data_IF_221856797396
#
_entry.id   IF_221856797396
#
_cell.length_a   1.000
_cell.length_b   1.000
_cell.length_c   1.000
_cell.angle_alpha   90.00
_cell.angle_beta   90.00
_cell.angle_gamma   90.00
#
_symmetry.space_group_name_H-M   'P 1'
#
loop_
_entity.id
_entity.type
_entity.pdbx_description
1 polymer ?
#
# COMPACT_ATOMS: atom_id res chain seq x y z
N UNK A 1 -10.08 -40.35 25.61
CA UNK A 1 -8.81 -39.38 26.86
C UNK A 1 -7.89 -40.54 27.30
N UNK A 2 -7.96 -41.45 27.79
CA UNK A 2 -7.23 -41.83 28.61
C UNK A 2 -5.77 -42.68 28.06
N UNK A 3 -5.91 -42.50 26.85
CA UNK A 3 -5.22 -42.79 25.87
C UNK A 3 -4.07 -41.55 25.61
N UNK A 4 -4.72 -40.48 25.36
CA UNK A 4 -4.20 -38.90 24.91
C UNK A 4 -3.34 -38.75 25.98
N UNK A 5 -3.58 -38.69 27.68
CA UNK A 5 -2.87 -38.80 29.02
C UNK A 5 -1.76 -39.70 28.99
N UNK A 6 -2.23 -40.51 28.81
CA UNK A 6 -1.15 -41.45 29.35
C UNK A 6 0.32 -41.38 28.06
N UNK A 7 -0.33 -41.13 26.87
CA UNK A 7 0.70 -40.17 25.77
C UNK A 7 1.26 -39.03 25.79
N UNK A 8 0.45 -38.36 27.07
CA UNK A 8 1.60 -37.40 26.94
C UNK A 8 2.31 -37.45 28.36
N UNK A 9 2.15 -38.27 29.50
CA UNK A 9 3.15 -38.63 30.88
C UNK A 9 4.30 -39.48 30.03
N UNK A 10 4.39 -40.21 28.97
CA UNK A 10 5.34 -41.26 28.43
C UNK A 10 6.19 -40.10 27.37
N UNK A 11 5.84 -39.22 26.77
CA UNK A 11 6.38 -38.96 25.48
C UNK A 11 6.61 -36.97 25.73
N UNK A 12 7.78 -37.10 26.09
CA UNK A 12 8.54 -35.39 26.41
C UNK A 12 8.22 -34.55 25.04
N UNK A 13 8.25 -34.59 23.72
CA UNK A 13 8.01 -33.78 22.93
C UNK A 13 6.35 -34.02 22.62
N UNK A 14 5.51 -34.93 22.67
CA UNK A 14 4.50 -34.25 22.87
C UNK A 14 3.91 -33.67 23.89
N UNK A 15 4.19 -33.67 25.63
CA UNK A 15 4.58 -32.82 26.54
C UNK A 15 4.57 -30.97 25.52
N UNK A 16 5.44 -30.75 25.09
CA UNK A 16 6.30 -29.76 24.96
C UNK A 16 5.81 -29.13 23.94
N UNK A 17 4.60 -29.88 23.19
CA UNK A 17 4.22 -29.24 21.98
C UNK A 17 2.52 -29.19 22.17
N UNK A 18 2.03 -29.56 23.52
CA UNK A 18 0.99 -29.67 24.05
C UNK A 18 1.05 -28.16 25.22
N UNK A 19 2.02 -28.06 25.93
CA UNK A 19 2.07 -27.01 26.70
C UNK A 19 2.66 -25.56 25.70
N UNK A 20 2.52 -25.74 24.13
CA UNK A 20 3.13 -25.02 23.46
C UNK A 20 1.74 -24.52 22.58
N UNK A 21 0.74 -24.88 22.14
CA UNK A 21 -0.45 -24.54 22.07
C UNK A 21 -1.52 -24.52 22.97
N UNK A 22 -1.39 -24.92 24.47
CA UNK A 22 -1.88 -23.77 25.63
C UNK A 22 -1.39 -22.17 25.46
N UNK A 23 0.05 -22.37 25.79
CA UNK A 23 0.52 -20.99 25.65
C UNK A 23 -0.08 -20.12 24.28
N UNK A 24 -0.24 -20.55 23.24
CA UNK A 24 -0.68 -19.87 21.81
C UNK A 24 -2.05 -19.27 21.98
N UNK A 25 -2.53 -20.44 22.40
CA UNK A 25 -3.90 -19.76 22.56
C UNK A 25 -4.37 -19.12 24.02
N UNK A 26 -3.69 -19.01 24.80
CA UNK A 26 -3.02 -17.97 26.15
C UNK A 26 -2.90 -16.80 25.65
N UNK A 27 -1.72 -16.57 25.02
CA UNK A 27 -1.17 -15.39 24.36
C UNK A 27 -2.26 -14.73 23.68
N UNK A 28 -2.81 -15.43 22.98
CA UNK A 28 -3.86 -14.86 21.95
C UNK A 28 -4.90 -14.67 22.66
N UNK A 29 -5.41 -15.24 23.29
CA UNK A 29 -6.49 -14.48 24.56
C UNK A 29 -6.36 -13.54 25.38
N UNK A 30 -4.88 -13.29 25.72
CA UNK A 30 -4.26 -11.95 26.81
C UNK A 30 -4.26 -10.92 25.72
N UNK A 31 -4.09 -11.22 24.75
CA UNK A 31 -3.89 -10.14 23.63
C UNK A 31 -5.48 -9.58 23.26
N UNK A 32 -5.95 -10.13 22.81
CA UNK A 32 -7.66 -9.67 22.88
C UNK A 32 -8.20 -9.36 23.65
N UNK A 33 -7.67 -9.70 24.81
CA UNK A 33 -8.24 -8.51 26.05
C UNK A 33 -7.24 -7.23 26.62
N UNK A 34 -5.87 -7.92 26.43
CA UNK A 34 -4.99 -6.43 26.12
C UNK A 34 -5.57 -5.40 25.11
N UNK A 35 -6.14 -5.60 23.76
CA UNK A 35 -6.56 -5.14 23.14
C UNK A 35 -7.59 -4.22 23.22
N UNK A 36 -8.63 -4.66 24.25
CA UNK A 36 -10.10 -4.34 23.94
C UNK A 36 -10.28 -2.51 23.92
N UNK A 37 -9.27 -1.67 24.88
CA UNK A 37 -9.20 -0.28 24.89
C UNK A 37 -8.72 0.10 23.30
N UNK A 38 -7.86 -0.52 22.47
CA UNK A 38 -8.08 -0.62 21.03
C UNK A 38 -9.02 -0.65 20.19
N UNK A 39 -9.81 -1.48 21.08
CA UNK A 39 -11.48 -1.91 20.25
C UNK A 39 -12.18 -0.41 20.23
N UNK A 40 -12.13 0.47 21.65
CA UNK A 40 -13.38 0.98 21.77
C UNK A 40 -12.78 2.16 21.74
N UNK A 41 -12.71 2.46 20.51
CA UNK A 41 -12.47 4.12 20.47
C UNK A 41 -13.34 4.81 20.18
N UNK A 42 -14.96 4.80 20.11
CA UNK A 42 -16.05 5.73 20.26
C UNK A 42 -16.80 5.16 20.93
N UNK A 43 -17.99 5.80 21.31
CA UNK A 43 -19.09 5.35 22.22
C UNK A 43 -19.77 4.26 21.38
N UNK A 44 -20.34 5.14 20.07
CA UNK A 44 -20.39 3.60 19.27
C UNK A 44 -19.81 2.43 18.93
N UNK A 45 -18.39 2.83 18.51
CA UNK A 45 -17.63 1.43 18.36
C UNK A 45 -17.52 0.78 19.35
N UNK A 46 -17.39 1.07 20.90
CA UNK A 46 -17.66 0.56 21.85
C UNK A 46 -18.43 -0.12 22.12
N UNK A 47 -19.85 0.01 21.62
CA UNK A 47 -21.17 -1.03 21.51
C UNK A 47 -21.15 -2.01 20.85
N UNK A 48 -20.74 -1.47 19.69
CA UNK A 48 -20.84 -2.71 18.81
C UNK A 48 -19.24 -3.75 18.69
N UNK A 49 -17.92 -3.43 19.46
CA UNK A 49 -16.39 -4.17 20.05
C UNK A 49 -17.57 -5.13 21.16
N UNK A 50 -18.02 -4.68 21.57
CA UNK A 50 -18.12 -5.34 23.22
C UNK A 50 -19.38 -5.93 22.94
N UNK A 51 -19.90 -6.22 22.03
CA UNK A 51 -21.37 -6.43 21.81
C UNK A 51 -21.25 -8.03 20.85
N UNK A 52 -20.37 -7.39 19.70
CA UNK A 52 -20.18 -8.67 18.44
C UNK A 52 -18.84 -8.73 18.50
N UNK A 53 -18.23 -8.14 18.31
CA UNK A 53 -16.65 -8.33 17.72
C UNK A 53 -15.99 -8.91 18.34
N UNK A 54 -15.68 -8.41 19.81
CA UNK A 54 -15.23 -8.59 20.87
C UNK A 54 -15.63 -10.85 21.65
N UNK A 55 -16.91 -10.97 21.45
CA UNK A 55 -17.40 -12.08 21.32
C UNK A 55 -17.54 -13.00 20.33
N UNK A 56 -17.26 -12.58 19.08
CA UNK A 56 -17.00 -13.03 18.00
C UNK A 56 -15.35 -13.66 17.96
N UNK A 57 -14.77 -13.05 18.44
CA UNK A 57 -13.43 -13.36 18.40
C UNK A 57 -12.78 -14.36 19.17
N UNK A 58 -13.66 -13.93 20.67
CA UNK A 58 -13.19 -15.04 21.33
C UNK A 58 -14.03 -16.53 21.08
N UNK A 59 -14.90 -16.09 20.69
CA UNK A 59 -15.33 -18.01 20.07
C UNK A 59 -14.92 -18.38 18.74
N UNK A 60 -13.89 -17.52 18.09
CA UNK A 60 -13.32 -17.89 17.68
C UNK A 60 -11.92 -18.17 17.45
N UNK A 61 -11.40 -17.95 18.76
CA UNK A 61 -10.71 -18.75 19.67
C UNK A 61 -10.46 -19.88 20.07
N UNK A 62 -11.79 -20.33 20.70
CA UNK A 62 -12.20 -21.16 21.18
C UNK A 62 -12.35 -22.33 20.26
N UNK A 63 -12.81 -22.06 19.62
CA UNK A 63 -13.40 -22.41 17.95
C UNK A 63 -11.85 -22.87 17.24
N UNK A 64 -10.94 -22.58 17.00
CA UNK A 64 -9.82 -22.90 16.81
C UNK A 64 -8.90 -23.94 17.72
N UNK A 65 -8.87 -23.45 19.57
CA UNK A 65 -8.51 -24.62 20.30
C UNK A 65 -9.21 -25.80 20.04
N UNK A 66 -10.47 -25.56 20.12
CA UNK A 66 -10.88 -26.98 20.38
C UNK A 66 -10.62 -28.19 18.76
N UNK A 67 -10.37 -27.25 18.05
CA UNK A 67 -10.60 -27.91 16.41
C UNK A 67 -9.14 -28.38 16.35
N UNK A 68 -8.14 -27.50 17.11
CA UNK A 68 -6.46 -28.00 17.37
C UNK A 68 -6.33 -28.79 18.07
N UNK A 69 -6.78 -29.04 19.28
CA UNK A 69 -6.73 -29.86 20.75
C UNK A 69 -7.30 -30.89 19.78
N UNK A 70 -8.40 -31.20 18.68
CA UNK A 70 -9.04 -32.58 18.42
C UNK A 70 -8.43 -32.76 17.47
N UNK A 71 -7.65 -32.17 16.58
CA UNK A 71 -6.58 -32.32 15.90
C UNK A 71 -5.33 -33.33 16.17
N UNK A 72 -4.75 -32.21 16.98
CA UNK A 72 -3.70 -33.05 18.05
C UNK A 72 -3.79 -34.55 18.48
N UNK A 73 -4.86 -34.46 19.24
CA UNK A 73 -5.73 -35.61 20.23
C UNK A 73 -5.62 -36.77 18.99
N UNK A 74 -6.30 -37.03 17.68
CA UNK A 74 -6.73 -37.52 17.00
C UNK A 74 -5.22 -38.35 15.80
N UNK A 75 -4.42 -37.65 15.53
CA UNK A 75 -2.88 -37.91 14.81
C UNK A 75 -1.83 -38.03 15.68
N UNK A 76 -1.23 -39.46 16.65
CA UNK A 76 -0.01 -39.63 17.08
C UNK A 76 1.05 -39.95 16.16
N UNK A 77 1.78 -38.71 15.81
CA UNK A 77 3.10 -38.76 15.36
C UNK A 77 3.74 -39.17 13.72
N UNK A 78 2.56 -39.52 12.91
CA UNK A 78 2.64 -39.95 11.34
C UNK A 78 2.75 -38.82 10.67
N UNK A 79 4.30 -38.35 10.31
CA UNK A 79 3.99 -37.00 9.40
C UNK A 79 2.87 -37.78 7.85
N UNK A 80 1.16 -37.14 8.06
CA UNK A 80 1.14 -37.51 6.73
C UNK A 80 1.35 -37.68 5.51
N UNK A 81 1.17 -38.66 5.06
CA UNK A 81 1.76 -38.37 3.60
C UNK A 81 1.29 -37.50 2.74
N UNK A 82 1.69 -36.52 1.73
CA UNK A 82 1.56 -35.42 1.10
C UNK A 82 0.57 -36.40 0.04
N UNK A 83 -0.57 -35.95 -0.04
CA UNK A 83 -1.57 -36.34 -0.95
C UNK A 83 -1.87 -35.37 -2.28
N UNK A 84 -2.04 -35.48 -3.58
CA UNK A 84 -2.41 -34.87 -4.46
C UNK A 84 -3.48 -33.97 -4.19
N UNK A 85 -3.57 -32.79 -5.02
CA UNK A 85 -4.45 -31.77 -5.08
C UNK A 85 -5.74 -32.32 -6.27
N UNK A 86 -6.55 -32.13 -5.07
CA UNK A 86 -8.49 -32.30 -5.82
C UNK A 86 -9.25 -31.70 -5.93
N UNK A 87 -10.62 -31.77 -6.20
CA UNK A 87 -11.13 -30.76 -6.45
C UNK A 87 -11.91 -29.86 -5.02
N UNK A 88 -11.43 -30.26 -3.93
CA UNK A 88 -11.79 -29.75 -2.61
C UNK A 88 -11.11 -28.86 -2.43
N UNK A 89 -9.64 -28.68 -3.15
CA UNK A 89 -8.39 -27.64 -2.34
C UNK A 89 -9.07 -26.28 -2.84
N UNK A 90 -9.49 -26.24 -4.36
CA UNK A 90 -9.70 -24.77 -5.06
C UNK A 90 -10.32 -24.27 -4.16
N UNK A 91 -11.51 -24.89 -3.53
CA UNK A 91 -12.22 -24.03 -2.85
C UNK A 91 -12.06 -23.65 -1.71
N UNK A 92 -11.21 -24.05 -0.91
CA UNK A 92 -10.12 -23.70 0.08
C UNK A 92 -9.71 -22.63 0.19
N UNK A 93 -8.92 -22.75 -1.30
CA UNK A 93 -7.86 -21.27 -1.58
C UNK A 93 -8.74 -20.51 -1.57
N UNK A 94 -10.18 -20.56 -2.31
CA UNK A 94 -11.21 -19.27 -2.53
C UNK A 94 -11.52 -18.40 -1.81
N UNK A 95 -11.89 -19.51 -0.68
CA UNK A 95 -12.20 -19.28 0.89
C UNK A 95 -11.45 -18.37 1.64
N UNK A 96 -10.21 -18.81 1.25
CA UNK A 96 -9.01 -18.26 1.88
C UNK A 96 -8.50 -17.13 1.09
N UNK A 97 -8.44 -16.52 -0.21
CA UNK A 97 -8.63 -15.17 -0.95
C UNK A 97 -9.63 -14.90 -0.59
N UNK A 98 -10.70 -15.00 -0.45
CA UNK A 98 -11.80 -14.02 0.28
C UNK A 98 -11.59 -13.44 1.70
N UNK A 99 -11.18 -14.34 2.71
CA UNK A 99 -10.53 -14.25 4.09
C UNK A 99 -9.26 -12.74 3.58
N UNK A 100 -8.43 -13.24 2.71
CA UNK A 100 -7.12 -12.32 2.63
C UNK A 100 -7.77 -10.84 2.44
N UNK A 101 -8.52 -10.74 1.10
CA UNK A 101 -9.14 -9.41 0.58
C UNK A 101 -10.04 -8.58 1.95
N UNK A 102 -11.02 -9.42 2.82
CA UNK A 102 -11.71 -9.04 3.95
C UNK A 102 -10.72 -8.37 4.95
N UNK A 103 -9.63 -9.31 5.38
CA UNK A 103 -8.56 -8.94 6.41
C UNK A 103 -7.65 -7.41 6.02
N UNK A 104 -7.30 -7.61 4.72
CA UNK A 104 -6.90 -6.26 3.53
C UNK A 104 -7.38 -5.07 3.55
N UNK A 105 -8.94 -5.46 3.02
CA UNK A 105 -9.48 -3.92 3.14
C UNK A 105 -9.87 -3.18 4.81
N UNK A 106 -9.80 -4.28 5.27
CA UNK A 106 -10.07 -4.26 6.81
C UNK A 106 -9.49 -3.39 7.70
N UNK A 107 -8.62 -3.57 7.11
CA UNK A 107 -7.17 -2.55 7.82
C UNK A 107 -7.04 -1.48 7.03
N UNK A 108 -6.99 -1.14 4.97
CA UNK A 108 -6.30 0.04 4.84
C UNK A 108 -7.59 0.65 4.48
N UNK A 109 -9.26 0.41 4.28
CA UNK A 109 -10.02 0.51 3.34
C UNK A 109 -11.21 1.21 4.39
N UNK A 110 -11.37 1.97 5.41
CA UNK A 110 -12.51 2.48 6.07
C UNK A 110 -13.71 2.65 5.81
N UNK A 111 -13.86 2.58 4.51
CA UNK A 111 -15.20 2.23 3.70
C UNK A 111 -15.79 1.18 2.80
N UNK A 112 -14.81 0.20 2.89
CA UNK A 112 -15.00 -1.16 2.28
C UNK A 112 -16.59 -1.75 2.13
N UNK A 113 -16.98 -1.20 3.20
CA UNK A 113 -19.01 -1.15 3.09
C UNK A 113 -19.31 -0.98 1.91
N UNK A 114 -19.04 0.48 1.56
CA UNK A 114 -19.42 1.07 0.59
C UNK A 114 -19.09 0.30 -1.38
N UNK A 115 -18.11 0.19 -0.84
CA UNK A 115 -18.04 -0.81 -2.03
C UNK A 115 -18.56 -1.71 -3.07
N UNK A 116 -18.21 -1.65 -4.63
CA UNK A 116 -19.38 -2.69 -5.23
C UNK A 116 -19.25 -3.67 -5.01
N UNK A 117 -20.46 -5.15 -4.82
CA UNK A 117 -19.90 -6.36 -4.71
C UNK A 117 -18.60 -6.79 -5.71
N UNK A 118 -18.83 -6.26 -7.11
CA UNK A 118 -18.18 -7.19 -8.29
C UNK A 118 -16.43 -6.43 -8.01
N UNK A 119 -16.80 -5.44 -7.39
CA UNK A 119 -15.36 -4.88 -7.17
C UNK A 119 -14.48 -5.90 -6.28
N UNK A 120 -15.15 -6.36 -5.23
CA UNK A 120 -15.05 -7.48 -4.14
C UNK A 120 -14.55 -8.15 -4.84
N UNK A 121 -15.49 -9.22 -5.37
CA UNK A 121 -15.28 -10.10 -6.62
C UNK A 121 -14.13 -10.27 -7.19
N UNK A 122 -13.83 -9.63 -8.08
CA UNK A 122 -12.96 -8.56 -8.75
C UNK A 122 -11.30 -9.30 -7.74
N UNK A 123 -11.15 -8.32 -6.56
CA UNK A 123 -9.86 -8.29 -5.72
C UNK A 123 -9.90 -10.00 -5.40
N UNK A 124 -11.21 -10.38 -5.01
CA UNK A 124 -10.97 -11.80 -4.38
C UNK A 124 -10.53 -12.87 -5.65
N UNK A 125 -10.73 -12.54 -7.09
CA UNK A 125 -10.32 -13.03 -8.22
C UNK A 125 -8.86 -13.14 -8.56
N UNK A 126 -8.04 -11.61 -8.57
CA UNK A 126 -6.80 -11.68 -8.44
C UNK A 126 -5.76 -12.33 -7.09
N UNK A 127 -6.57 -12.42 -6.00
CA UNK A 127 -6.09 -12.88 -5.06
C UNK A 127 -5.87 -14.39 -5.16
N UNK A 128 -7.18 -14.67 -5.68
CA UNK A 128 -6.88 -16.16 -5.67
C UNK A 128 -6.20 -16.68 -6.97
N UNK A 129 -6.12 -16.03 -8.01
CA UNK A 129 -5.50 -16.37 -9.27
C UNK A 129 -3.51 -16.28 -8.34
N UNK A 130 -3.58 -15.26 -7.88
CA UNK A 130 -2.18 -15.22 -7.27
C UNK A 130 -1.65 -16.44 -5.98
N UNK A 131 -2.80 -16.35 -5.36
CA UNK A 131 -2.63 -18.33 -4.53
C UNK A 131 -2.25 -19.17 -5.32
N UNK A 132 -3.35 -19.02 -6.59
CA UNK A 132 -2.53 -20.30 -7.30
C UNK A 132 -1.40 -20.48 -7.56
N UNK A 133 -0.77 -19.53 -8.94
CA UNK A 133 0.73 -19.00 -8.63
C UNK A 133 1.66 -19.96 -7.92
N UNK A 134 1.34 -18.65 -6.31
CA UNK A 134 2.22 -19.43 -5.45
C UNK A 134 1.96 -20.72 -5.07
N UNK A 135 0.55 -21.22 -5.13
CA UNK A 135 1.01 -22.79 -5.06
C UNK A 135 1.63 -23.41 -5.72
N UNK A 136 1.96 -23.13 -7.19
CA UNK A 136 2.22 -24.03 -7.75
C UNK A 136 3.94 -23.98 -8.11
N UNK A 137 3.94 -22.59 -7.71
CA UNK A 137 5.74 -22.48 -7.23
C UNK A 137 6.45 -23.07 -6.14
N UNK A 138 5.49 -22.88 -5.12
CA UNK A 138 5.65 -23.75 -3.93
C UNK A 138 5.33 -25.21 -3.59
N UNK A 139 5.26 -25.83 -4.70
CA UNK A 139 4.59 -26.96 -4.95
C UNK A 139 3.75 -27.22 -3.63
N UNK A 140 2.98 -26.64 -2.86
CA UNK A 140 2.25 -26.70 -1.71
C UNK A 140 0.93 -25.84 -1.45
N UNK A 141 -0.14 -26.08 -1.03
CA UNK A 141 -1.13 -25.28 -0.98
C UNK A 141 -0.91 -24.97 0.91
N UNK A 142 -0.50 -26.06 1.16
CA UNK A 142 -0.26 -25.48 2.57
C UNK A 142 0.62 -24.19 2.92
N UNK A 143 1.51 -24.36 2.56
CA UNK A 143 2.86 -23.00 2.28
C UNK A 143 2.57 -22.24 1.84
N UNK A 144 1.38 -22.10 0.47
CA UNK A 144 1.31 -20.98 -0.01
C UNK A 144 0.27 -20.58 0.83
N UNK A 145 -1.15 -20.62 1.60
CA UNK A 145 -1.58 -20.20 2.42
C UNK A 145 -0.99 -19.46 3.39
N UNK A 146 -0.20 -20.24 3.88
CA UNK A 146 0.55 -19.87 4.83
C UNK A 146 1.55 -18.34 4.33
N UNK A 147 1.90 -18.43 3.35
CA UNK A 147 2.50 -17.30 2.73
C UNK A 147 2.07 -16.41 2.52
N UNK A 148 1.04 -17.09 1.98
CA UNK A 148 -0.37 -15.05 1.51
C UNK A 148 -0.62 -14.79 2.44
N UNK A 149 -1.01 -15.48 3.56
CA UNK A 149 -1.98 -15.16 4.59
C UNK A 149 -0.62 -13.76 5.55
N UNK A 150 0.39 -14.29 5.48
CA UNK A 150 1.50 -13.59 5.94
C UNK A 150 2.11 -12.10 5.40
N UNK A 151 2.24 -12.60 3.79
CA UNK A 151 2.42 -11.72 3.36
C UNK A 151 1.12 -10.32 2.92
N UNK A 152 -0.28 -10.70 3.37
CA UNK A 152 -1.46 -9.94 2.72
C UNK A 152 -1.62 -9.15 4.10
N UNK A 153 -1.09 -9.78 5.69
CA UNK A 153 -0.79 -8.75 6.72
C UNK A 153 -0.01 -7.90 6.72
N UNK A 154 1.13 -8.41 6.12
CA UNK A 154 2.50 -7.44 6.30
C UNK A 154 2.29 -6.28 5.17
N UNK A 155 1.13 -6.52 3.97
CA UNK A 155 1.01 -5.70 2.99
C UNK A 155 -0.03 -4.79 3.10
N UNK A 156 -1.34 -5.09 4.14
CA UNK A 156 -1.97 -4.25 4.67
C UNK A 156 -1.60 -3.36 5.27
N UNK A 157 -0.46 -3.87 6.69
CA UNK A 157 0.62 -2.70 7.37
C UNK A 157 1.17 -1.42 6.36
N UNK A 158 1.44 -2.17 5.66
CA UNK A 158 2.52 -1.01 4.66
C UNK A 158 1.48 -0.35 3.89
N UNK A 159 0.50 -0.43 3.38
CA UNK A 159 -0.64 0.30 2.67
C UNK A 159 -1.34 0.82 3.57
N UNK A 160 -1.75 0.98 5.25
CA UNK A 160 -2.02 1.62 5.89
C UNK A 160 -1.37 2.25 6.39
N UNK A 161 0.20 2.15 7.29
CA UNK A 161 0.97 3.45 7.38
C UNK A 161 1.78 4.05 6.22
N UNK A 162 1.76 3.58 4.79
CA UNK A 162 2.39 4.34 4.27
C UNK A 162 0.99 5.32 3.95
N UNK A 163 0.18 5.29 3.74
CA UNK A 163 -1.16 6.39 3.58
C UNK A 163 -1.63 7.04 5.09
N UNK A 164 -1.18 6.53 6.19
CA UNK A 164 -1.40 7.36 7.44
C UNK A 164 -0.32 8.52 7.36
N UNK A 165 0.81 8.28 7.32
CA UNK A 165 2.11 9.10 7.14
C UNK A 165 2.19 10.14 5.70
N UNK A 166 1.88 9.57 4.44
CA UNK A 166 1.96 10.45 3.21
C UNK A 166 0.86 10.96 2.90
N UNK A 167 -0.36 10.45 3.12
CA UNK A 167 -1.62 10.91 2.76
C UNK A 167 -1.91 10.48 1.19
N UNK A 168 -1.16 9.39 0.90
CA UNK A 168 -1.28 8.90 -0.17
C UNK A 168 -0.98 6.96 -0.28
N UNK A 169 -1.63 6.86 -1.08
CA UNK A 169 -1.48 5.07 -1.31
C UNK A 169 -0.20 4.60 -1.55
N UNK A 170 0.00 3.44 -1.18
CA UNK A 170 1.09 2.94 -1.60
C UNK A 170 1.30 1.91 -3.10
N UNK A 171 2.12 2.86 -3.66
CA UNK A 171 2.36 2.33 -5.03
C UNK A 171 4.04 1.64 -5.09
N UNK A 172 3.85 1.07 -6.29
CA UNK A 172 4.96 0.18 -6.66
C UNK A 172 6.43 1.14 -6.68
N UNK A 173 6.16 1.97 -6.81
CA UNK A 173 7.01 3.35 -7.12
C UNK A 173 7.44 3.37 -5.81
N UNK A 174 6.92 3.42 -4.53
CA UNK A 174 7.85 3.27 -3.32
C UNK A 174 8.41 2.36 -2.88
N UNK A 175 8.67 1.55 -3.71
CA UNK A 175 9.84 0.62 -3.35
C UNK A 175 11.03 1.06 -3.60
N UNK A 176 10.94 1.71 -4.92
CA UNK A 176 12.70 2.33 -5.64
C UNK A 176 12.88 3.46 -4.28
N UNK A 177 12.00 4.29 -3.34
CA UNK A 177 12.66 5.09 -2.33
C UNK A 177 12.77 4.55 -0.74
N UNK A 178 12.16 3.04 -0.63
CA UNK A 178 12.22 1.98 0.66
C UNK A 178 13.49 2.53 1.51
N UNK A 179 14.96 2.85 0.86
CA UNK A 179 16.36 3.21 1.76
C UNK A 179 15.56 4.60 2.42
N UNK A 180 15.51 5.73 1.62
CA UNK A 180 14.75 6.92 2.37
C UNK A 180 13.64 6.56 3.18
N UNK A 181 12.56 5.98 2.77
CA UNK A 181 11.71 5.94 4.24
C UNK A 181 11.96 5.35 5.26
N UNK A 182 13.12 4.13 5.04
CA UNK A 182 13.59 3.57 6.33
C UNK A 182 14.05 5.19 6.94
N UNK A 183 15.38 5.38 6.79
CA UNK A 183 15.82 6.26 7.31
C UNK A 183 14.73 7.39 8.20
N UNK A 184 13.27 7.82 7.84
CA UNK A 184 12.65 8.71 8.37
C UNK A 184 11.55 8.13 8.92
N UNK A 185 11.61 6.77 9.01
CA UNK A 185 10.56 6.01 10.09
C UNK A 185 10.86 6.11 11.39
N UNK A 186 12.26 6.46 12.01
CA UNK A 186 12.26 6.66 12.92
C UNK A 186 11.58 7.30 14.03
N UNK A 187 11.08 8.61 13.25
CA UNK A 187 10.39 10.02 13.64
C UNK A 187 8.83 9.85 13.70
N UNK A 188 8.37 8.32 12.91
CA UNK A 188 7.07 8.08 13.22
C UNK A 188 7.05 7.79 14.26
N UNK A 189 5.54 8.12 15.32
CA UNK A 189 4.93 6.81 15.85
C UNK A 189 3.96 6.20 15.46
N UNK A 190 4.38 4.77 15.25
CA UNK A 190 3.20 3.83 15.09
C UNK A 190 2.09 3.62 16.09
N UNK A 191 0.91 4.18 15.72
CA UNK A 191 -0.13 3.51 17.00
C UNK A 191 -0.67 2.69 15.88
N UNK A 192 -0.99 1.72 17.08
CA UNK A 192 -1.60 -0.10 16.54
C UNK A 192 -3.18 -0.04 16.83
N UNK A 193 -3.75 0.24 15.88
CA UNK A 193 -5.17 0.01 15.31
C UNK A 193 -5.95 -0.95 16.22
N UNK A 194 -7.21 -0.99 16.22
CA UNK A 194 -8.06 -2.61 16.70
C UNK A 194 -8.52 -2.89 15.55
N UNK A 195 -8.84 -2.53 14.42
CA UNK A 195 -8.31 -3.34 13.55
C UNK A 195 -7.24 -3.98 12.80
N UNK A 196 -5.69 -3.90 13.05
CA UNK A 196 -4.45 -4.27 13.11
C UNK A 196 -4.01 -4.97 13.88
N UNK A 197 -5.06 -5.49 15.39
CA UNK A 197 -5.01 -6.25 16.43
C UNK A 197 -6.16 -7.34 15.85
N UNK A 198 -7.12 -6.99 15.46
CA UNK A 198 -8.30 -7.97 15.05
C UNK A 198 -7.49 -8.89 13.75
N UNK A 199 -6.53 -8.30 12.91
CA UNK A 199 -6.35 -8.79 11.60
C UNK A 199 -5.33 -10.06 11.94
N UNK A 200 -4.47 -9.30 13.16
CA UNK A 200 -2.73 -9.93 13.12
C UNK A 200 -3.83 -11.29 14.28
N UNK A 201 -4.75 -11.12 15.01
CA UNK A 201 -5.38 -12.74 15.75
C UNK A 201 -5.77 -13.37 14.58
N UNK A 202 -6.81 -12.90 13.87
CA UNK A 202 -7.14 -13.99 12.71
C UNK A 202 -6.58 -14.66 12.01
N UNK A 203 -5.19 -13.65 11.46
CA UNK A 203 -4.45 -14.06 10.83
C UNK A 203 -3.53 -15.26 11.34
N UNK A 204 -3.58 -15.12 12.91
CA UNK A 204 -2.82 -16.48 13.55
C UNK A 204 -3.77 -17.41 13.64
N UNK A 205 -4.62 -17.38 14.04
CA UNK A 205 -5.70 -18.28 13.95
C UNK A 205 -5.65 -19.15 12.54
N UNK A 206 -5.59 -18.91 11.59
CA UNK A 206 -5.97 -19.46 10.00
C UNK A 206 -4.19 -19.75 9.75
N UNK A 207 -3.01 -19.08 10.06
CA UNK A 207 -2.43 -19.57 10.20
C UNK A 207 -1.98 -21.01 10.65
N UNK A 208 -2.55 -21.09 11.88
CA UNK A 208 -2.40 -22.37 12.52
C UNK A 208 -3.61 -23.50 12.07
N UNK A 209 -4.16 -23.55 11.63
CA UNK A 209 -5.32 -24.04 10.69
C UNK A 209 -4.26 -24.65 9.50
N UNK A 210 -3.99 -23.82 9.25
CA UNK A 210 -3.01 -24.37 8.17
C UNK A 210 -1.73 -25.05 8.03
N UNK A 211 -0.88 -24.85 9.36
CA UNK A 211 -0.43 -25.71 9.65
C UNK A 211 -0.24 -26.77 10.46
N UNK A 212 -1.96 -26.60 10.76
CA UNK A 212 -2.57 -28.76 11.41
C UNK A 212 -2.94 -29.17 10.02
N UNK A 213 -3.18 -28.24 9.16
CA UNK A 213 -3.15 -29.02 7.56
C UNK A 213 -3.05 -29.81 7.34
N UNK A 214 -3.77 -30.79 6.40
CA UNK A 214 -3.01 -31.84 5.81
C UNK A 214 -1.99 -31.57 4.21
N UNK A 215 -1.08 -31.69 4.35
CA UNK A 215 0.15 -31.09 3.09
C UNK A 215 -0.91 -31.43 1.59
N UNK A 216 -1.01 -30.93 0.77
CA UNK A 216 -1.57 -31.29 -0.78
C UNK A 216 -0.63 -30.32 -1.65
N UNK A 217 -0.22 -31.38 -2.39
CA UNK A 217 1.37 -31.11 -3.43
C UNK A 217 0.73 -31.78 -4.74
N UNK A 218 1.13 -30.78 -5.73
CA UNK A 218 0.64 -30.84 -7.31
C UNK A 218 1.64 -32.15 -7.50
N UNK A 219 3.19 -32.12 -6.97
CA UNK A 219 4.05 -33.20 -7.73
C UNK A 219 4.96 -33.85 -7.17
N UNK A 220 5.62 -34.92 -7.16
CA UNK A 220 5.70 -35.48 -6.23
C UNK A 220 7.50 -36.26 -6.74
N UNK A 221 7.64 -36.60 -7.85
CA UNK A 221 9.14 -36.81 -8.45
C UNK A 221 9.46 -35.65 -9.09
N UNK A 222 10.61 -35.64 -8.67
CA UNK A 222 11.70 -34.40 -9.43
C UNK A 222 11.28 -33.85 -10.77
N UNK A 223 12.00 -34.77 -11.49
CA UNK A 223 11.36 -34.34 -12.94
C UNK A 223 9.72 -33.58 -13.11
N UNK A 224 8.77 -34.33 -12.41
CA UNK A 224 7.40 -33.69 -12.05
C UNK A 224 7.23 -32.35 -11.70
N UNK A 225 8.38 -31.67 -10.26
CA UNK A 225 8.42 -30.51 -9.84
C UNK A 225 9.42 -29.54 -10.91
N UNK A 226 9.72 -29.76 -11.93
CA UNK A 226 10.74 -29.09 -12.59
C UNK A 226 9.36 -28.56 -13.88
N UNK A 227 9.31 -29.32 -14.26
CA UNK A 227 7.83 -29.31 -15.22
C UNK A 227 6.89 -28.42 -14.26
N UNK A 228 6.31 -28.30 -13.19
CA UNK A 228 5.66 -27.97 -12.67
C UNK A 228 6.01 -26.15 -12.20
N UNK A 229 7.27 -26.43 -12.36
CA UNK A 229 7.99 -24.73 -11.69
C UNK A 229 7.78 -23.98 -13.56
N UNK A 230 8.21 -24.70 -14.50
CA UNK A 230 8.40 -24.37 -15.60
C UNK A 230 6.71 -23.87 -16.21
N UNK A 231 5.76 -24.92 -15.84
CA UNK A 231 4.49 -24.28 -15.92
C UNK A 231 4.20 -23.38 -15.18
N UNK A 232 3.99 -23.35 -14.32
CA UNK A 232 4.19 -22.29 -13.31
C UNK A 232 4.54 -20.72 -13.76
N UNK A 233 5.92 -20.99 -13.89
CA UNK A 233 6.60 -19.77 -14.80
C UNK A 233 6.17 -19.18 -16.17
N UNK A 234 5.25 -19.98 -16.86
CA UNK A 234 5.01 -19.62 -18.58
C UNK A 234 3.70 -19.28 -18.03
N UNK A 235 2.90 -19.83 -16.89
CA UNK A 235 1.71 -19.09 -16.85
C UNK A 235 2.05 -17.98 -16.38
N UNK A 236 2.68 -17.90 -15.85
CA UNK A 236 3.00 -16.06 -14.58
C UNK A 236 3.18 -15.33 -15.72
N UNK A 237 3.97 -15.48 -16.62
CA UNK A 237 4.62 -14.75 -18.25
C UNK A 237 3.57 -15.01 -18.55
N UNK A 238 2.39 -15.40 -18.85
CA UNK A 238 1.43 -15.57 -19.85
C UNK A 238 0.26 -14.32 -19.31
N UNK A 239 0.14 -14.77 -18.13
CA UNK A 239 -0.86 -13.51 -17.29
C UNK A 239 -0.18 -12.17 -17.33
N UNK A 240 0.92 -12.22 -17.25
CA UNK A 240 1.59 -10.68 -17.06
C UNK A 240 1.57 -10.11 -18.50
N UNK A 241 1.73 -10.96 -19.70
CA UNK A 241 1.71 -10.52 -21.01
C UNK A 241 -0.20 -10.16 -21.12
N UNK A 242 -0.90 -10.87 -20.61
CA UNK A 242 -2.15 -10.57 -20.69
C UNK A 242 -2.82 -9.07 -19.66
N UNK A 243 -2.45 -8.82 -18.86
CA UNK A 243 -2.12 -8.32 -17.84
C UNK A 243 -1.54 -6.85 -18.32
N UNK A 244 -0.54 -6.91 -19.02
CA UNK A 244 -0.01 -5.83 -19.76
C UNK A 244 -0.83 -4.87 -20.83
N UNK A 245 -1.09 -6.64 -21.45
CA UNK A 245 -1.67 -5.80 -23.28
C UNK A 245 -3.12 -5.41 -23.56
N UNK A 246 -3.84 -6.51 -22.40
CA UNK A 246 -5.43 -6.36 -22.42
C UNK A 246 -6.05 -5.09 -21.76
N UNK A 247 -7.36 -4.71 -22.23
CA UNK A 247 -7.53 -3.33 -21.27
C UNK A 247 -8.51 -3.73 -20.36
N UNK A 248 -8.35 -4.86 -19.34
CA UNK A 248 -9.24 -5.69 -18.58
C UNK A 248 -9.22 -4.08 -17.84
N UNK A 249 -8.73 -3.36 -17.07
CA UNK A 249 -8.96 -2.19 -16.15
C UNK A 249 -10.79 -1.81 -16.93
N UNK A 250 -10.57 -1.35 -18.44
CA UNK A 250 -11.64 -0.63 -19.07
C UNK A 250 -12.90 -1.47 -18.84
N UNK A 251 -12.76 -3.02 -19.60
CA UNK A 251 -13.73 -4.24 -19.56
C UNK A 251 -13.93 -4.07 -18.27
N UNK A 252 -13.51 -4.13 -16.76
CA UNK A 252 -14.40 -4.24 -15.90
C UNK A 252 -14.43 -2.95 -14.76
N UNK A 253 -14.69 -1.86 -15.79
CA UNK A 253 -15.03 -0.34 -15.40
C UNK A 253 -14.07 0.49 -14.22
N UNK A 254 -13.16 0.05 -14.02
CA UNK A 254 -11.85 0.64 -13.31
C UNK A 254 -10.81 1.62 -14.11
N UNK A 255 -11.85 2.74 -13.65
CA UNK A 255 -10.90 3.95 -13.54
C UNK A 255 -9.67 4.69 -12.74
N UNK A 256 -8.34 4.12 -13.19
CA UNK A 256 -7.12 4.39 -12.71
C UNK A 256 -7.11 6.13 -12.61
N UNK A 257 -7.70 6.59 -11.45
CA UNK A 257 -7.16 7.89 -10.56
C UNK A 257 -5.63 8.12 -10.10
N UNK A 258 -4.82 8.17 -11.38
CA UNK A 258 -2.82 8.37 -11.43
C UNK A 258 -2.75 9.37 -10.44
N UNK A 259 -3.73 10.53 -9.62
CA UNK A 259 -3.63 12.01 -9.08
C UNK A 259 -3.75 11.64 -7.78
N UNK A 260 -5.11 10.76 -7.57
CA UNK A 260 -5.05 10.28 -6.08
C UNK A 260 -5.26 8.62 -6.21
N UNK A 261 -4.51 7.86 -6.49
CA UNK A 261 -4.68 6.53 -5.99
C UNK A 261 -5.43 6.08 -4.56
N UNK A 262 -5.35 6.74 -3.68
CA UNK A 262 -6.18 6.01 -2.58
C UNK A 262 -7.60 6.52 -3.01
N UNK A 263 -8.47 6.99 -3.86
CA UNK A 263 -9.39 7.72 -4.56
C UNK A 263 -9.75 5.86 -5.28
N UNK A 264 -8.87 5.30 -6.03
CA UNK A 264 -9.03 4.51 -6.65
C UNK A 264 -9.26 3.09 -6.02
N UNK A 265 -8.36 3.33 -4.82
CA UNK A 265 -8.03 2.00 -4.39
C UNK A 265 -9.30 1.99 -3.09
N UNK A 266 -9.98 2.81 -2.58
CA UNK A 266 -11.36 2.67 -2.01
C UNK A 266 -12.45 2.52 -3.22
N UNK A 267 -12.38 2.85 -4.02
CA UNK A 267 -13.40 2.63 -5.21
C UNK A 267 -13.27 1.05 -5.72
N UNK A 268 -12.02 0.64 -5.72
CA UNK A 268 -12.62 -0.74 -6.39
C UNK A 268 -11.44 -1.49 -5.66
N UNK A 269 -11.11 -1.19 -4.07
CA UNK A 269 -10.34 -2.44 -3.42
C UNK A 269 -8.79 -2.03 -3.83
N UNK A 270 -8.14 -2.59 -2.90
CA UNK A 270 -6.57 -2.28 -2.85
C UNK A 270 -5.67 -3.06 -3.69
N UNK A 271 -6.41 -4.09 -3.81
CA UNK A 271 -5.70 -5.34 -4.71
C UNK A 271 -5.89 -4.99 -6.13
N UNK A 272 -7.16 -4.28 -6.57
CA UNK A 272 -7.42 -3.90 -7.92
C UNK A 272 -6.69 -2.70 -8.16
N UNK A 273 -7.35 -1.80 -6.99
CA UNK A 273 -6.18 -0.61 -7.28
C UNK A 273 -5.13 -0.91 -7.65
N UNK A 274 -4.36 -1.27 -6.60
CA UNK A 274 -2.62 -1.25 -6.92
C UNK A 274 -2.22 -1.99 -8.14
N UNK A 275 -2.87 -2.63 -8.64
CA UNK A 275 -2.70 -3.71 -9.51
C UNK A 275 -3.25 -3.08 -10.93
N UNK A 276 -4.36 -1.93 -10.69
CA UNK A 276 -4.70 -1.29 -12.30
C UNK A 276 -4.05 0.06 -12.13
N UNK A 277 -3.14 0.85 -10.65
CA UNK A 277 -2.33 1.72 -10.79
C UNK A 277 -0.75 1.13 -11.56
N UNK A 278 -0.30 0.35 -11.12
CA UNK A 278 1.04 -0.36 -11.44
C UNK A 278 0.80 -0.73 -12.92
N UNK A 279 -0.15 -0.52 -13.43
CA UNK A 279 0.05 -1.15 -14.97
C UNK A 279 0.58 0.48 -15.63
N UNK A 280 0.25 1.91 -15.23
CA UNK A 280 0.35 2.62 -15.83
C UNK A 280 1.93 3.08 -14.87
N UNK A 281 2.97 2.86 -14.38
CA UNK A 281 4.37 3.17 -13.97
C UNK A 281 4.99 2.87 -14.70
N UNK A 282 5.43 2.16 -16.09
CA UNK A 282 5.79 1.81 -17.26
C UNK A 282 5.48 3.03 -18.30
N UNK A 283 6.90 4.48 -18.16
CA UNK A 283 7.06 4.83 -18.50
C UNK A 283 6.98 4.55 -20.34
N UNK A 284 5.62 4.39 -21.01
CA UNK A 284 5.64 4.92 -22.63
C UNK A 284 6.34 6.19 -23.59
N UNK A 285 7.67 5.97 -24.31
CA UNK A 285 8.02 7.05 -24.61
C UNK A 285 7.03 7.72 -25.40
N UNK A 286 6.39 8.72 -25.89
CA UNK A 286 5.73 9.24 -26.85
C UNK A 286 6.01 9.37 -28.02
N UNK A 287 5.14 9.01 -28.69
CA UNK A 287 5.36 8.85 -30.53
C UNK A 287 6.41 9.47 -31.18
N UNK A 288 6.94 9.08 -31.72
CA UNK A 288 8.31 9.90 -32.24
C UNK A 288 9.81 10.01 -31.23
N UNK A 289 8.98 9.70 -30.50
CA UNK A 289 10.47 9.38 -29.55
C UNK A 289 11.70 9.13 -29.85
N UNK A 290 12.66 10.15 -30.40
CA UNK A 290 14.33 9.40 -30.37
C UNK A 290 15.52 10.29 -30.00
N UNK A 291 16.30 9.75 -29.66
CA UNK A 291 17.55 9.94 -28.73
C UNK A 291 17.39 11.57 -29.70
N UNK A 292 18.24 11.34 -30.74
CA UNK A 292 18.74 12.30 -32.33
C UNK A 292 18.01 13.59 -32.11
N UNK A 293 16.44 13.30 -31.92
CA UNK A 293 15.14 14.10 -32.28
C UNK A 293 15.23 15.38 -30.91
N UNK A 294 15.91 14.66 -29.65
CA UNK A 294 15.68 15.03 -28.06
C UNK A 294 16.88 16.25 -28.15
N UNK A 295 18.02 15.42 -28.69
CA UNK A 295 19.38 16.03 -28.81
C UNK A 295 19.37 17.47 -29.79
N UNK A 296 18.53 17.11 -31.10
CA UNK A 296 18.45 17.82 -31.81
C UNK A 296 17.06 19.55 -31.04
N UNK A 297 16.87 18.75 -30.47
CA UNK A 297 15.98 20.41 -29.73
C UNK A 297 16.34 20.97 -28.49
N UNK A 298 16.99 20.01 -27.79
CA UNK A 298 18.27 20.68 -27.03
C UNK A 298 19.41 21.42 -28.14
N UNK A 299 19.74 21.44 -28.71
CA UNK A 299 20.94 22.06 -29.27
C UNK A 299 20.25 23.51 -30.00
N UNK A 300 18.79 23.26 -30.57
CA UNK A 300 17.89 24.49 -30.70
C UNK A 300 17.53 25.29 -29.95
N UNK A 301 17.13 25.08 -28.95
CA UNK A 301 17.08 25.84 -27.79
C UNK A 301 18.15 26.42 -27.11
N UNK A 302 19.24 25.91 -26.93
CA UNK A 302 20.55 26.70 -26.75
C UNK A 302 21.22 27.21 -27.46
N UNK A 303 20.49 27.43 -28.93
CA UNK A 303 21.01 28.20 -30.13
C UNK A 303 20.11 29.79 -29.50
N UNK A 304 18.83 29.07 -29.27
CA UNK A 304 17.82 30.07 -29.43
C UNK A 304 18.14 31.03 -28.19
N UNK A 305 18.26 30.66 -26.69
CA UNK A 305 18.94 30.93 -25.59
C UNK A 305 19.95 32.33 -25.83
N UNK A 306 21.00 31.48 -26.79
CA UNK A 306 22.24 32.40 -26.98
C UNK A 306 21.86 33.51 -27.71
N UNK A 307 20.96 33.42 -28.65
CA UNK A 307 20.00 34.45 -29.45
C UNK A 307 19.33 35.15 -29.39
N UNK A 308 18.61 34.93 -28.32
CA UNK A 308 17.95 35.91 -27.20
C UNK A 308 18.73 36.48 -26.05
N UNK A 309 20.09 37.16 -26.90
CA UNK A 309 20.14 38.45 -25.86
C UNK A 309 18.96 39.79 -24.98
N UNK A 310 18.11 38.75 -24.61
CA UNK A 310 17.05 39.77 -24.48
C UNK A 310 17.63 39.91 -22.53
N UNK A 311 19.15 40.05 -22.18
CA UNK A 311 19.54 40.45 -21.56
C UNK A 311 20.25 41.88 -21.66
N UNK A 312 20.58 42.78 -23.07
CA UNK A 312 21.56 43.02 -23.19
C UNK A 312 20.61 44.69 -22.92
N UNK A 313 19.27 44.88 -23.39
CA UNK A 313 18.39 46.07 -23.35
C UNK A 313 17.76 46.70 -21.66
N UNK A 314 18.62 45.86 -20.87
CA UNK A 314 17.72 46.16 -19.16
C UNK A 314 19.49 46.46 -19.22
N UNK A 315 20.28 47.71 -19.41
CA UNK A 315 20.97 48.65 -18.85
C UNK A 315 21.16 48.66 -17.57
N UNK A 316 19.93 48.65 -16.94
CA UNK A 316 19.99 48.38 -15.19
C UNK A 316 19.82 47.13 -14.51
N UNK A 317 19.87 46.09 -15.38
CA UNK A 317 19.52 44.78 -14.47
C UNK A 317 20.77 44.46 -13.56
N UNK A 318 20.49 44.89 -12.44
CA UNK A 318 21.62 44.43 -11.32
C UNK A 318 21.66 42.87 -11.20
N UNK A 319 22.48 42.04 -11.52
CA UNK A 319 22.75 40.92 -11.49
C UNK A 319 22.93 40.60 -10.12
N UNK A 320 22.32 39.59 -9.46
CA UNK A 320 21.96 39.56 -8.03
C UNK A 320 23.49 38.47 -7.94
N UNK A 321 23.70 38.74 -6.83
CA UNK A 321 25.02 38.23 -6.43
C UNK A 321 24.84 36.86 -5.55
N UNK A 322 23.36 37.30 -4.73
CA UNK A 322 23.24 36.17 -3.77
C UNK A 322 21.58 36.06 -4.40
N UNK A 323 21.49 34.34 -4.32
CA UNK A 323 19.54 34.28 -4.40
C UNK A 323 18.76 33.63 -3.39
N UNK A 324 18.14 33.83 -2.66
CA UNK A 324 17.61 33.63 -1.77
C UNK A 324 16.07 32.66 -1.98
N UNK A 325 16.09 31.31 -2.13
CA UNK A 325 14.56 30.95 -1.76
C UNK A 325 14.38 30.07 -1.06
N UNK A 326 12.97 30.85 -0.43
CA UNK A 326 11.98 30.45 0.73
C UNK A 326 10.74 29.99 0.25
N UNK A 327 10.46 28.62 0.66
CA UNK A 327 9.56 27.67 0.36
C UNK A 327 9.08 27.18 1.62
N UNK A 328 8.14 28.45 1.17
CA UNK A 328 6.98 28.06 2.58
C UNK A 328 6.18 26.97 2.48
N UNK A 329 6.54 26.17 3.26
CA UNK A 329 5.19 24.54 3.39
C UNK A 329 4.09 25.05 4.27
N UNK A 330 2.89 24.35 2.63
CA UNK A 330 1.68 24.84 3.27
C UNK A 330 0.82 26.05 3.24
N UNK A 331 1.94 26.99 2.54
CA UNK A 331 1.16 28.16 2.23
C UNK A 331 0.24 28.41 0.88
N UNK A 332 -0.94 29.14 0.98
CA UNK A 332 -1.76 29.38 0.00
C UNK A 332 -3.01 30.65 0.47
N UNK A 333 -2.55 31.66 -0.46
CA UNK A 333 -3.92 33.01 -0.28
C UNK A 333 -5.20 32.20 -0.63
N UNK A 334 -5.66 32.11 0.40
CA UNK A 334 -7.37 32.04 0.63
C UNK A 334 -7.93 32.82 -0.46
N UNK A 335 -7.79 34.54 -0.63
CA UNK A 335 -8.47 35.41 -1.50
C UNK A 335 -8.31 34.96 -2.85
N UNK A 336 -7.48 33.77 -3.22
CA UNK A 336 -7.92 33.47 -4.51
C UNK A 336 -9.15 32.54 -4.70
N UNK A 337 -9.72 32.03 -3.63
CA UNK A 337 -10.66 30.65 -3.88
C UNK A 337 -12.08 31.31 -3.40
N UNK A 338 -12.29 32.51 -2.73
CA UNK A 338 -12.44 33.32 -1.83
C UNK A 338 -12.71 34.38 -1.36
N UNK A 339 -13.87 34.24 -0.42
CA UNK A 339 -13.72 35.87 0.44
C UNK A 339 -14.09 35.27 1.68
N UNK A 340 -12.46 35.39 2.42
CA UNK A 340 -12.77 34.51 3.58
C UNK A 340 -12.70 35.78 4.92
N UNK A 341 -13.57 35.54 5.44
CA UNK A 341 -14.41 36.41 6.85
C UNK A 341 -13.33 36.52 7.64
N UNK A 342 -12.52 37.50 7.86
CA UNK A 342 -11.41 37.18 9.07
C UNK A 342 -11.48 38.48 10.21
N UNK A 343 -11.27 38.58 11.23
CA UNK A 343 -11.19 39.59 12.29
C UNK A 343 -10.57 40.77 11.80
N UNK A 344 -9.42 40.19 11.59
CA UNK A 344 -7.75 41.10 10.78
C UNK A 344 -7.47 40.66 9.59
N UNK A 345 -6.53 41.47 9.14
CA UNK A 345 -5.88 40.69 7.90
C UNK A 345 -5.05 40.12 8.13
N UNK A 346 -5.07 38.26 7.41
CA UNK A 346 -4.06 37.49 7.46
C UNK A 346 -2.71 37.55 7.20
N UNK A 347 -2.64 38.25 5.77
CA UNK A 347 -1.12 38.86 5.35
C UNK A 347 -1.02 40.16 5.14
N UNK A 348 -1.01 40.76 6.56
CA UNK A 348 -0.90 41.94 6.23
C UNK A 348 1.01 42.75 5.56
N UNK A 349 2.15 41.35 5.75
CA UNK A 349 3.08 41.68 5.79
C UNK A 349 3.47 41.44 4.34
N UNK A 350 2.75 40.83 3.40
CA UNK A 350 2.79 40.13 2.23
C UNK A 350 2.08 41.23 1.26
N UNK A 351 1.06 41.55 1.97
CA UNK A 351 -0.19 43.03 1.30
C UNK A 351 1.16 44.27 1.22
N UNK A 352 1.82 44.48 2.45
CA UNK A 352 2.49 45.59 2.51
C UNK A 352 3.52 46.01 1.71
N UNK A 353 4.53 44.93 0.77
CA UNK A 353 5.34 44.73 0.44
C UNK A 353 5.38 45.29 -1.60
N UNK A 354 5.21 46.59 -1.92
CA UNK A 354 4.74 47.21 -2.98
C UNK A 354 5.81 47.48 -3.90
N UNK A 355 7.34 47.88 -3.27
CA UNK A 355 8.71 48.48 -4.04
C UNK A 355 9.44 47.19 -4.30
N UNK A 356 9.71 47.06 -5.61
CA UNK A 356 11.19 46.12 -6.06
C UNK A 356 10.32 44.36 -5.81
N UNK A 357 9.28 44.58 -5.86
CA UNK A 357 8.63 43.08 -6.30
C UNK A 357 7.62 42.63 -7.03
N UNK A 358 7.97 41.36 -7.97
CA UNK A 358 7.34 40.78 -8.59
C UNK A 358 6.08 39.87 -7.84
N UNK A 359 5.05 39.88 -8.16
CA UNK A 359 4.13 39.07 -7.39
C UNK A 359 3.44 38.58 -8.67
N UNK A 360 3.07 36.93 -8.71
CA UNK A 360 2.32 36.35 -9.42
C UNK A 360 1.67 35.24 -8.81
N UNK A 361 0.80 34.02 -9.53
CA UNK A 361 0.47 32.84 -9.18
C UNK A 361 1.20 31.66 -9.74
N UNK A 362 2.22 30.62 -9.09
CA UNK A 362 2.63 29.47 -9.93
C UNK A 362 1.60 28.55 -9.37
N UNK A 363 1.55 27.68 -9.96
CA UNK A 363 0.78 26.75 -10.22
C UNK A 363 1.06 25.76 -9.38
N UNK A 364 1.18 24.69 -8.66
CA UNK A 364 1.87 23.61 -7.94
C UNK A 364 0.72 22.46 -8.29
N UNK A 365 1.93 21.18 -8.56
CA UNK A 365 0.63 20.35 -8.65
C UNK A 365 0.47 19.22 -8.00
N UNK A 366 0.41 19.90 -6.24
CA UNK A 366 0.73 19.38 -4.93
C UNK A 366 -0.97 19.31 -4.26
N UNK A 367 -0.84 18.90 -2.76
CA UNK A 367 -2.26 19.19 -2.17
C UNK A 367 -1.85 18.88 -1.10
N UNK A 368 -1.39 19.91 0.17
CA UNK A 368 -1.61 18.72 1.49
C UNK A 368 -0.36 18.11 2.33
N UNK A 369 0.70 18.49 0.63
CA UNK A 369 1.82 17.17 0.91
C UNK A 369 2.54 17.91 -0.64
N UNK A 370 4.07 16.98 -0.45
CA UNK A 370 4.51 16.81 -1.40
C UNK A 370 5.87 18.15 -2.21
N UNK A 371 5.92 18.81 -0.95
CA UNK A 371 7.08 19.85 -0.69
C UNK A 371 8.48 19.70 -1.98
N UNK A 372 8.77 18.60 -1.47
CA UNK A 372 10.00 17.82 -2.17
C UNK A 372 9.50 17.52 -3.74
N UNK A 373 8.82 17.71 -3.90
CA UNK A 373 7.78 17.84 -5.68
C UNK A 373 8.07 18.97 -6.46
N UNK A 374 7.17 20.17 -5.39
CA UNK A 374 7.43 21.33 -5.51
C UNK A 374 8.94 21.88 -5.14
N UNK A 375 10.16 21.56 -4.76
CA UNK A 375 11.92 21.81 -4.70
C UNK A 375 11.67 21.36 -5.62
N UNK A 376 12.05 19.74 -6.24
CA UNK A 376 12.54 19.27 -7.58
C UNK A 376 12.09 20.19 -8.83
N UNK A 377 10.86 20.20 -8.50
CA UNK A 377 10.74 21.67 -9.92
C UNK A 377 11.29 22.29 -10.30
N UNK A 378 11.21 23.27 -8.99
CA UNK A 378 12.06 24.50 -8.65
C UNK A 378 13.65 24.38 -9.09
N UNK A 379 14.18 23.70 -8.57
CA UNK A 379 15.56 23.03 -8.90
C UNK A 379 16.11 22.86 -10.34
N UNK A 380 14.88 21.92 -10.63
CA UNK A 380 15.15 21.37 -12.08
C UNK A 380 14.17 22.02 -13.29
N UNK A 381 14.01 22.66 -13.35
CA UNK A 381 12.70 23.31 -14.46
C UNK A 381 11.62 22.19 -14.56
N UNK A 382 11.96 21.24 -14.57
CA UNK A 382 11.37 20.06 -14.87
C UNK A 382 10.04 19.39 -13.91
N UNK A 383 9.14 19.41 -14.29
CA UNK A 383 7.89 19.24 -13.87
C UNK A 383 7.72 18.17 -13.80
N UNK A 384 7.61 17.48 -12.73
CA UNK A 384 7.38 16.27 -11.72
C UNK A 384 6.03 15.14 -11.95
N UNK A 385 5.35 15.92 -13.04
CA UNK A 385 4.23 15.18 -13.03
C UNK A 385 3.94 14.71 -15.06
N UNK A 386 5.54 14.86 -15.65
CA UNK A 386 5.48 14.92 -16.95
C UNK A 386 4.40 15.51 -17.77
N UNK A 387 3.35 16.32 -17.37
CA UNK A 387 2.69 16.85 -18.09
C UNK A 387 1.83 17.81 -17.32
N UNK A 388 1.85 19.69 -17.80
CA UNK A 388 1.41 20.62 -17.28
C UNK A 388 0.27 20.81 -17.56
N UNK A 389 -0.57 19.59 -18.28
CA UNK A 389 -1.80 19.59 -18.65
C UNK A 389 -3.15 19.75 -17.53
N UNK A 390 -2.56 19.56 -16.39
CA UNK A 390 -3.43 19.23 -15.29
C UNK A 390 -3.39 19.41 -13.60
N UNK A 391 -2.39 20.14 -14.03
CA UNK A 391 -2.33 20.99 -11.72
C UNK A 391 -3.89 21.53 -12.40
N UNK A 392 -4.20 22.07 -10.63
CA UNK A 392 -5.40 22.69 -10.45
C UNK A 392 -4.87 23.75 -9.13
N UNK A 393 -3.62 23.55 -8.51
CA UNK A 393 -3.70 24.23 -7.59
C UNK A 393 -2.64 25.52 -7.63
N UNK A 394 -3.06 26.81 -7.33
CA UNK A 394 -2.55 27.69 -7.75
C UNK A 394 -2.01 28.24 -6.54
N UNK A 395 -0.40 28.22 -5.98
CA UNK A 395 -0.23 29.28 -4.82
C UNK A 395 0.78 30.58 -5.78
N UNK A 396 0.87 31.40 -4.75
CA UNK A 396 1.23 33.02 -5.20
C UNK A 396 2.83 32.64 -4.96
N UNK A 397 3.68 32.84 -6.64
CA UNK A 397 5.50 33.42 -6.29
C UNK A 397 5.33 34.60 -6.50
N UNK A 398 6.70 34.54 -5.37
CA UNK A 398 6.70 36.08 -5.16
C UNK A 398 8.70 36.48 -5.24
N UNK A 399 9.05 37.34 -6.18
CA UNK A 399 10.49 37.25 -6.41
C UNK A 399 10.44 39.00 -5.78
N UNK A 400 11.62 39.03 -4.84
CA UNK A 400 11.92 40.37 -4.49
C UNK A 400 13.56 40.36 -5.08
N UNK A 401 13.89 41.30 -5.55
CA UNK A 401 15.41 41.63 -5.64
C UNK A 401 16.28 42.78 -4.38
N UNK A 402 16.34 42.47 -3.36
CA UNK A 402 16.89 43.05 -1.95
C UNK A 402 18.35 43.35 -2.29
N UNK A 403 18.16 44.51 -2.80
CA UNK A 403 19.86 45.36 -2.85
C UNK A 403 20.13 45.31 -1.08
N UNK A 404 21.12 43.97 -0.56
CA UNK A 404 21.97 44.16 0.16
C UNK A 404 22.78 45.25 0.35
N UNK A 405 22.49 46.28 1.18
CA UNK A 405 23.33 47.23 1.62
C UNK A 405 24.05 46.96 2.66
N UNK A 406 25.67 46.63 2.27
CA UNK A 406 26.33 46.55 3.46
C UNK A 406 26.18 47.38 4.64
N UNK A 407 26.00 46.89 6.11
CA UNK A 407 26.18 48.24 7.42
C UNK A 407 27.48 47.07 7.97
#
# INVERSE_FOLDING_TARGET
>A
MQKFYQRLKENQKERVRCAFLVLYFGVLAVLLFLARPLLDTTAADREWSIHFLFPCLLACIILTTVVSFCRFAAKPDQKPKPRYVGWKQPILMLANAAYLFATLEFVTNSQFREMKWYYALLNIGVIFVLSILVSLFLNSIRRAMIFMNIFYFCMSLVFYYVYLFRGEAFQLIDLYSIATAADVVGGYKFEITGEIVTSFITMMLVVRLWLQGREYRFARKTRNKILLRVAAAALTLGTYLAYMNLNWNAEFGVISDLWNPAKTYRQYGTTVGFTAVAKYMRLTPPDGYSKDEVTAIADTSEKETKTEDLRKDNADSVTPVNIIAIMNESWFDYRSVGDPQTSESYMPFLDSLTENIIKGHTLTCTKGGGTAKTEYEFLTGTPASGSRAWCRTSATLRTASIPLSRR
#
